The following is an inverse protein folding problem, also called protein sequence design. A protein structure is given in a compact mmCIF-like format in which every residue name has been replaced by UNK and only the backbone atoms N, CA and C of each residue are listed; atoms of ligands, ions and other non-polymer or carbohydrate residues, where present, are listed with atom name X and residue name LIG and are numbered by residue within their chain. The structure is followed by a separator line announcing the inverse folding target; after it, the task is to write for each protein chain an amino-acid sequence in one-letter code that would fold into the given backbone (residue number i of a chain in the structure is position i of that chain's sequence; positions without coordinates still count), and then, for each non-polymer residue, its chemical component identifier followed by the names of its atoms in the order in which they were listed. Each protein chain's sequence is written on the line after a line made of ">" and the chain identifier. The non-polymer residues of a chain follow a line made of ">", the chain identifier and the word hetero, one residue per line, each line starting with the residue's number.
data_IF_098013900241
#
_entry.id   IF_098013900241
#
_cell.length_a   1.000
_cell.length_b   1.000
_cell.length_c   1.000
_cell.angle_alpha   90.00
_cell.angle_beta   90.00
_cell.angle_gamma   90.00
#
_symmetry.space_group_name_H-M   'P 1'
#
loop_
_entity.id
_entity.type
_entity.pdbx_description
1 polymer ?
#
# COMPACT_ATOMS: atom_id res chain seq x y z
N UNK A 1 -13.12 -14.84 -5.34
CA UNK A 1 -13.35 -13.94 -4.37
C UNK A 1 -13.78 -12.92 -4.18
N UNK A 2 -14.72 -12.37 -3.42
CA UNK A 2 -15.48 -11.22 -2.89
C UNK A 2 -15.27 -11.17 -2.07
N UNK A 3 -14.46 -9.29 -1.64
CA UNK A 3 -14.34 -8.84 -0.42
C UNK A 3 -15.03 -7.73 0.21
N UNK A 4 -15.51 -7.58 0.91
CA UNK A 4 -17.10 -6.74 1.89
C UNK A 4 -16.24 -5.49 1.88
N UNK A 5 -16.80 -4.53 1.42
CA UNK A 5 -16.75 -2.76 1.55
C UNK A 5 -17.30 -2.22 1.92
N UNK A 6 -17.45 -1.32 2.57
CA UNK A 6 -18.57 -0.28 2.82
C UNK A 6 -16.73 1.04 2.72
N UNK A 7 -17.98 2.07 1.81
CA UNK A 7 -17.63 3.50 0.86
C UNK A 7 -18.18 4.05 2.03
N UNK A 8 -17.93 5.13 2.23
CA UNK A 8 -18.27 6.40 3.69
C UNK A 8 -17.88 7.68 2.03
N UNK A 9 -16.99 7.37 1.66
CA UNK A 9 -16.59 8.61 0.41
C UNK A 9 -17.69 9.23 -0.75
N UNK A 10 -17.75 9.98 -0.87
CA UNK A 10 -18.19 10.68 -2.36
C UNK A 10 -17.92 9.74 -4.14
N UNK A 11 -16.75 8.80 -4.30
CA UNK A 11 -16.36 8.62 -5.39
C UNK A 11 -16.36 7.48 -5.24
N UNK A 12 -16.78 6.98 -6.68
CA UNK A 12 -16.52 5.06 -7.17
C UNK A 12 -15.91 4.38 -6.07
N UNK A 13 -16.39 2.67 -5.78
CA UNK A 13 -15.44 1.94 -5.61
C UNK A 13 -14.03 1.81 -6.38
N UNK A 14 -13.47 1.41 -5.96
CA UNK A 14 -12.12 0.63 -6.47
C UNK A 14 -12.59 -0.10 -7.69
N UNK A 15 -12.04 -0.09 -8.73
CA UNK A 15 -12.17 -0.97 -9.74
C UNK A 15 -10.68 -1.39 -10.56
N UNK A 16 -10.42 -2.50 -11.34
CA UNK A 16 -9.59 -2.49 -11.91
C UNK A 16 -9.43 -1.91 -13.39
N UNK A 17 -8.27 -1.38 -13.28
CA UNK A 17 -8.18 -0.34 -14.56
C UNK A 17 -8.13 -1.64 -15.90
N UNK A 18 -7.80 -2.62 -15.70
CA UNK A 18 -8.10 -3.62 -17.01
C UNK A 18 -7.99 -4.89 -16.53
N UNK A 19 -8.20 -6.07 -17.47
CA UNK A 19 -8.58 -7.20 -17.23
C UNK A 19 -7.26 -8.16 -16.47
N UNK A 20 -6.26 -7.71 -16.54
CA UNK A 20 -5.08 -7.95 -16.07
C UNK A 20 -4.48 -7.10 -15.37
N UNK A 21 -4.77 -6.14 -14.59
CA UNK A 21 -4.44 -5.58 -13.28
C UNK A 21 -4.59 -5.98 -12.01
N UNK A 22 -3.13 -6.26 -11.39
CA UNK A 22 -2.93 -6.65 -9.70
C UNK A 22 -3.71 -6.40 -9.28
N UNK A 23 -3.60 -4.85 -9.18
CA UNK A 23 -4.57 -3.82 -8.19
C UNK A 23 -5.75 -2.80 -8.47
N UNK A 24 -6.02 -2.17 -7.91
CA UNK A 24 -7.49 -1.35 -7.82
C UNK A 24 -6.57 -0.51 -7.36
N UNK A 25 -6.91 1.47 -8.29
CA UNK A 25 -6.53 2.30 -7.86
C UNK A 25 -7.34 3.08 -6.53
N UNK A 26 -6.84 3.36 -5.40
CA UNK A 26 -7.89 3.77 -4.53
C UNK A 26 -7.50 5.19 -4.68
N UNK A 27 -8.40 5.92 -3.95
CA UNK A 27 -8.50 7.76 -4.19
C UNK A 27 -8.33 8.31 -2.68
N UNK A 28 -8.01 9.54 -2.76
CA UNK A 28 -8.63 10.24 -1.68
C UNK A 28 -9.59 10.97 -1.41
N UNK A 29 -9.57 10.88 0.21
CA UNK A 29 -11.19 11.35 0.23
C UNK A 29 -11.07 12.77 1.51
N UNK A 30 -11.09 14.59 1.12
CA UNK A 30 -10.69 15.13 1.17
C UNK A 30 -11.43 16.18 1.34
N UNK A 31 -12.14 16.93 2.86
CA UNK A 31 -12.50 18.27 2.66
C UNK A 31 -11.76 19.45 2.06
N UNK A 32 -10.85 19.15 2.06
CA UNK A 32 -9.58 20.47 1.50
C UNK A 32 -8.56 19.81 0.93
N UNK A 33 -7.83 20.30 -0.10
CA UNK A 33 -6.50 19.68 -0.91
C UNK A 33 -5.71 19.37 0.42
N UNK A 34 -4.52 19.15 0.48
CA UNK A 34 -3.26 18.70 1.23
C UNK A 34 -2.37 18.99 0.65
N UNK A 35 -1.61 19.43 0.94
CA UNK A 35 0.32 19.79 0.09
C UNK A 35 1.07 19.14 1.36
N UNK A 36 2.36 18.53 0.46
CA UNK A 36 3.02 17.89 1.34
C UNK A 36 4.54 18.85 0.88
N UNK A 37 5.09 19.26 1.76
CA UNK A 37 6.45 19.29 1.68
C UNK A 37 7.31 18.85 1.23
N UNK A 38 8.25 19.16 0.79
CA UNK A 38 9.70 17.92 0.51
C UNK A 38 10.02 17.48 2.05
N UNK A 39 10.37 16.42 1.87
CA UNK A 39 10.53 15.60 3.16
C UNK A 39 9.47 15.21 3.92
N UNK A 40 8.15 15.88 3.85
CA UNK A 40 6.72 16.12 4.61
C UNK A 40 5.76 14.74 4.17
N UNK A 41 5.37 14.20 5.39
CA UNK A 41 4.34 13.55 5.69
C UNK A 41 3.37 13.44 5.64
N UNK A 42 2.05 12.83 5.00
CA UNK A 42 0.51 13.08 5.37
C UNK A 42 -0.24 11.82 5.47
N UNK A 43 -0.84 11.66 6.34
CA UNK A 43 -1.83 10.42 6.85
C UNK A 43 -3.17 10.84 6.15
N UNK A 44 -3.43 10.11 4.99
CA UNK A 44 -4.43 10.64 3.13
C UNK A 44 -6.03 10.01 3.97
N UNK A 45 -6.96 10.25 4.26
CA UNK A 45 -8.38 9.67 4.59
C UNK A 45 -8.42 8.77 3.03
N UNK A 46 -9.05 7.71 3.09
CA UNK A 46 -9.88 7.49 1.45
C UNK A 46 -11.33 7.12 1.86
N UNK A 47 -11.80 7.25 2.97
CA UNK A 47 -13.44 7.15 3.08
C UNK A 47 -13.81 5.51 2.90
N UNK A 48 -12.69 4.24 2.64
CA UNK A 48 -12.91 2.72 2.33
C UNK A 48 -12.73 2.20 3.82
N UNK A 49 -13.59 1.15 3.92
CA UNK A 49 -12.97 0.24 4.89
C UNK A 49 -13.68 -1.87 4.41
N UNK A 50 -12.63 -2.14 4.93
CA UNK A 50 -12.77 -3.22 3.99
C UNK A 50 -13.50 -4.49 4.93
N UNK A 51 -13.25 -5.90 4.99
CA UNK A 51 -13.28 -6.66 5.43
C UNK A 51 -12.44 -8.06 4.62
N UNK A 52 -11.77 -8.30 4.60
CA UNK A 52 -10.93 -9.78 3.32
C UNK A 52 -10.99 -10.92 4.65
N UNK A 53 -11.44 -11.91 3.82
CA UNK A 53 -11.05 -13.37 4.16
C UNK A 53 -9.90 -13.62 5.04
N UNK A 54 -10.07 -14.69 5.52
CA UNK A 54 -8.98 -15.12 6.72
C UNK A 54 -7.74 -15.74 5.58
N UNK A 55 -6.06 -15.69 6.10
CA UNK A 55 -5.45 -16.23 4.92
C UNK A 55 -5.13 -15.00 4.04
N UNK A 56 -5.59 -13.31 4.07
CA UNK A 56 -5.72 -12.76 3.02
C UNK A 56 -5.52 -11.64 3.51
N UNK A 57 -4.21 -10.60 3.15
CA UNK A 57 -3.82 -9.21 3.52
C UNK A 57 -4.55 -8.26 2.08
N UNK A 58 -4.61 -6.96 2.30
CA UNK A 58 -4.43 -6.00 1.44
C UNK A 58 -3.05 -4.82 1.38
N UNK A 59 -2.43 -5.15 0.16
CA UNK A 59 -1.14 -4.45 0.53
C UNK A 59 -1.57 -2.84 -0.71
N UNK A 60 -1.80 -1.75 0.31
CA UNK A 60 -1.23 -0.31 -0.11
C UNK A 60 -0.16 -0.16 -0.87
N UNK A 61 0.27 0.26 -2.42
CA UNK A 61 1.57 0.34 -3.08
C UNK A 61 1.57 1.78 -3.55
N UNK A 62 2.83 2.26 -3.85
CA UNK A 62 2.57 3.19 -4.36
C UNK A 62 2.53 3.07 -5.89
N UNK A 63 1.79 4.32 -6.77
CA UNK A 63 1.32 4.40 -8.28
C UNK A 63 3.17 4.69 -8.63
N UNK A 64 3.19 4.36 -9.95
CA UNK A 64 4.58 3.90 -10.56
C UNK A 64 4.76 6.01 -11.13
N UNK A 65 3.26 6.08 -12.01
CA UNK A 65 3.60 7.62 -11.48
C UNK A 65 3.79 8.82 -11.00
N UNK A 66 3.64 8.61 -9.85
CA UNK A 66 3.09 9.45 -8.87
C UNK A 66 4.86 9.47 -8.36
N UNK A 67 5.23 8.33 -8.17
CA UNK A 67 6.58 7.88 -7.84
C UNK A 67 7.65 8.93 -8.51
N UNK A 68 7.41 8.57 -9.92
CA UNK A 68 8.27 8.69 -10.96
C UNK A 68 8.31 10.37 -11.52
N UNK A 69 6.89 10.87 -11.46
CA UNK A 69 7.21 12.35 -11.68
C UNK A 69 7.18 13.51 -10.93
N UNK A 70 6.30 12.87 -9.49
CA UNK A 70 6.37 13.60 -8.62
C UNK A 70 7.21 13.32 -6.84
N UNK A 71 7.83 12.32 -7.10
CA UNK A 71 9.11 11.57 -6.10
C UNK A 71 7.81 11.23 -4.63
N UNK A 72 6.38 11.03 -5.22
CA UNK A 72 5.15 10.91 -4.32
C UNK A 72 5.24 9.15 -4.12
N UNK A 73 5.34 8.48 -2.79
CA UNK A 73 5.43 7.20 -2.19
C UNK A 73 4.50 7.34 -1.12
N UNK A 74 4.53 5.66 -0.67
CA UNK A 74 4.00 5.24 0.70
C UNK A 74 5.15 5.34 1.63
N UNK A 75 4.89 5.77 2.63
CA UNK A 75 6.47 5.94 3.69
C UNK A 75 6.39 4.23 3.83
N UNK A 76 5.32 3.39 4.14
CA UNK A 76 4.95 2.30 4.79
C UNK A 76 4.88 1.14 3.93
N UNK A 77 5.56 1.44 2.55
CA UNK A 77 5.00 0.55 1.49
C UNK A 77 6.04 -0.60 1.92
N UNK A 78 5.25 -1.69 1.41
CA UNK A 78 3.61 -1.64 1.10
C UNK A 78 2.92 -1.94 2.36
N UNK A 79 2.00 -1.29 2.68
CA UNK A 79 1.15 -0.94 3.59
C UNK A 79 0.29 -2.13 3.58
N UNK A 80 0.79 -3.14 5.17
CA UNK A 80 -0.18 -4.36 5.15
C UNK A 80 -1.37 -3.80 5.52
N UNK A 81 -2.29 -4.52 5.53
CA UNK A 81 -4.19 -4.41 6.16
C UNK A 81 -3.98 -6.23 6.37
N UNK A 82 -4.78 -6.07 7.58
CA UNK A 82 -5.13 -6.99 8.29
C UNK A 82 -6.50 -7.58 8.18
N UNK A 83 -6.53 -9.10 8.19
CA UNK A 83 -8.30 -9.93 7.87
C UNK A 83 -9.00 -9.25 8.41
N UNK A 84 -8.37 -9.13 9.76
CA UNK A 84 -9.56 -8.62 11.32
C UNK A 84 -9.47 -6.78 11.56
N UNK A 85 -8.93 -6.12 10.68
CA UNK A 85 -8.95 -4.70 10.11
C UNK A 85 -10.25 -4.37 10.03
N UNK A 86 -11.00 -3.24 10.79
CA UNK A 86 -12.19 -2.66 9.88
C UNK A 86 -12.23 -1.29 10.25
N UNK A 87 -11.18 -0.71 10.47
CA UNK A 87 -10.67 0.77 10.78
C UNK A 87 -10.96 1.36 9.06
N UNK A 88 -10.76 2.22 8.82
CA UNK A 88 -10.86 3.42 7.08
C UNK A 88 -9.12 3.12 6.88
N UNK A 89 -9.22 2.58 5.26
CA UNK A 89 -8.02 2.38 5.08
C UNK A 89 -7.49 3.75 4.85
N UNK A 90 -6.08 4.20 5.37
CA UNK A 90 -5.67 5.51 5.24
C UNK A 90 -4.29 5.20 4.69
N UNK A 91 -3.58 5.82 3.70
CA UNK A 91 -2.63 6.26 3.22
C UNK A 91 -1.54 7.24 3.89
N UNK A 92 -0.17 6.31 4.02
CA UNK A 92 1.03 7.76 4.53
C UNK A 92 1.55 8.01 3.47
N UNK A 93 1.40 9.00 3.03
CA UNK A 93 1.62 9.64 1.87
C UNK A 93 3.26 10.50 2.30
N UNK A 94 4.20 10.39 1.05
CA UNK A 94 5.38 10.57 1.72
C UNK A 94 5.92 11.63 0.35
N UNK A 95 6.30 12.63 0.61
CA UNK A 95 7.21 13.74 -0.63
C UNK A 95 8.45 13.41 -0.71
N UNK A 96 9.67 12.97 -1.55
CA UNK A 96 10.81 12.85 -1.28
C UNK A 96 11.32 13.25 -2.62
N UNK A 97 10.37 14.38 -3.39
CA UNK A 97 11.39 15.49 -4.25
C UNK A 97 11.17 16.50 -3.38
N UNK A 98 11.87 17.42 -4.08
CA UNK A 98 12.51 19.10 -3.62
C UNK A 98 11.16 20.04 -4.19
N UNK A 99 10.17 19.59 -4.87
CA UNK A 99 9.03 20.70 -4.90
C UNK A 99 8.01 19.76 -3.96
N UNK A 100 6.91 21.11 -3.60
CA UNK A 100 5.75 21.07 -2.84
C UNK A 100 4.79 20.14 -3.90
N UNK A 101 3.72 19.14 -3.36
CA UNK A 101 2.58 18.49 -4.29
C UNK A 101 1.34 18.43 -3.47
N UNK A 102 0.65 18.75 -4.41
CA UNK A 102 -0.71 18.95 -3.70
C UNK A 102 -1.78 17.50 -4.09
N UNK A 103 -1.98 17.03 -3.03
CA UNK A 103 -3.13 16.18 -3.03
C UNK A 103 -4.35 16.21 -3.51
N UNK A 104 -5.47 16.09 -4.44
CA UNK A 104 -6.90 16.45 -4.06
C UNK A 104 -7.97 16.03 -4.34
N UNK A 105 -9.00 15.97 -3.87
CA UNK A 105 -9.96 15.31 -3.43
C UNK A 105 -9.94 14.20 -4.40
N UNK A 106 -10.37 12.89 -4.65
CA UNK A 106 -10.87 12.22 -5.58
C UNK A 106 -9.63 11.84 -6.30
N UNK A 107 -8.18 12.48 -6.35
CA UNK A 107 -7.11 11.80 -6.85
C UNK A 107 -6.92 10.46 -6.10
N UNK A 108 -6.36 9.99 -7.43
CA UNK A 108 -5.70 8.87 -7.55
C UNK A 108 -4.34 8.41 -6.72
N UNK A 109 -4.40 8.02 -5.57
CA UNK A 109 -3.11 8.35 -4.90
C UNK A 109 -2.02 6.94 -4.29
N UNK A 110 -2.98 6.02 -4.86
CA UNK A 110 -2.30 4.70 -4.23
C UNK A 110 -2.68 3.31 -5.29
N UNK A 111 -2.43 2.41 -4.70
CA UNK A 111 -3.11 1.03 -5.31
C UNK A 111 -3.30 -0.13 -4.15
N UNK A 112 -4.33 -0.43 -4.48
CA UNK A 112 -4.64 -1.63 -3.55
C UNK A 112 -4.42 -3.50 -4.06
N UNK A 113 -3.31 -3.98 -3.47
CA UNK A 113 -3.23 -5.36 -4.39
C UNK A 113 -3.83 -6.34 -3.17
N UNK A 114 -4.71 -7.76 -3.24
CA UNK A 114 -5.24 -8.27 -2.35
C UNK A 114 -4.17 -9.48 -2.78
N UNK A 115 -3.32 -10.38 -1.45
CA UNK A 115 -2.66 -10.86 -1.21
C UNK A 115 -2.94 -12.30 -0.65
N UNK A 116 -2.69 -13.32 -1.04
CA UNK A 116 -2.52 -14.07 0.10
C UNK A 116 -1.53 -14.35 0.81
N UNK A 117 -1.78 -14.52 2.54
CA UNK A 117 -0.82 -14.67 3.68
C UNK A 117 -1.12 -16.10 4.42
N UNK A 118 0.66 -16.71 4.74
CA UNK A 118 0.07 -17.57 5.56
C UNK A 118 0.40 -17.48 7.31
N UNK A 119 -0.07 -18.14 8.23
CA UNK A 119 0.65 -17.98 9.36
C UNK A 119 1.48 -18.81 9.69
N UNK A 120 2.44 -18.39 10.07
CA UNK A 120 3.71 -19.21 10.34
C UNK A 120 3.77 -19.86 11.98
N UNK A 121 4.11 -20.90 12.04
CA UNK A 121 4.66 -21.64 13.30
C UNK A 121 6.07 -21.11 13.62
N UNK A 122 6.77 -20.75 14.52
CA UNK A 122 8.15 -21.07 14.51
C UNK A 122 8.36 -22.24 15.39
N UNK A 123 9.53 -22.90 14.87
CA UNK A 123 9.82 -23.89 15.26
C UNK A 123 11.57 -23.69 15.95
N UNK A 124 11.99 -23.90 16.82
CA UNK A 124 13.07 -22.88 17.35
C UNK A 124 14.19 -24.21 17.24
N UNK A 125 15.26 -24.63 17.04
CA UNK A 125 16.22 -25.28 16.03
C UNK A 125 17.84 -24.61 16.90
N UNK A 126 18.68 -25.77 17.13
CA UNK A 126 19.88 -25.17 17.05
C UNK A 126 20.93 -24.91 16.08
N UNK A 127 20.47 -24.91 15.05
CA UNK A 127 21.22 -24.88 13.53
C UNK A 127 20.00 -25.01 12.16
N UNK A 128 20.47 -23.77 11.53
CA UNK A 128 20.09 -24.34 10.18
C UNK A 128 20.91 -25.21 9.15
N UNK A 129 19.89 -25.43 7.75
CA UNK A 129 20.72 -26.14 7.43
C UNK A 129 21.47 -25.30 6.20
N UNK A 130 22.62 -26.12 5.54
CA UNK A 130 23.26 -25.09 4.78
C UNK A 130 22.13 -25.09 3.23
N UNK A 131 22.53 -24.08 2.50
CA UNK A 131 22.35 -23.63 1.34
C UNK A 131 23.35 -22.91 0.23
N UNK A 132 23.22 -22.88 -0.76
CA UNK A 132 24.02 -22.78 -1.54
C UNK A 132 24.18 -20.62 -1.78
N UNK A 133 23.72 -19.98 -0.96
CA UNK A 133 23.27 -18.61 -0.94
C UNK A 133 23.77 -18.77 0.57
N UNK A 134 23.91 -19.37 1.83
CA UNK A 134 24.24 -19.39 2.69
C UNK A 134 23.85 -17.83 3.40
N UNK A 135 24.96 -16.80 4.10
CA UNK A 135 24.62 -16.32 4.41
C UNK A 135 24.84 -15.25 3.92
N UNK A 136 24.98 -14.83 2.69
CA UNK A 136 25.22 -14.28 1.75
C UNK A 136 23.83 -13.30 1.39
N UNK A 137 23.86 -11.66 1.80
CA UNK A 137 22.97 -10.86 1.65
C UNK A 137 23.43 -9.73 1.03
N UNK A 138 22.67 -8.34 0.56
CA UNK A 138 23.46 -7.17 0.42
C UNK A 138 24.05 -6.93 -0.71
N UNK A 139 23.99 -7.61 -2.11
CA UNK A 139 24.14 -7.30 -3.19
C UNK A 139 25.51 -8.44 -3.50
N UNK A 140 25.35 -9.98 -2.85
CA UNK A 140 26.22 -10.59 -2.49
C UNK A 140 26.34 -11.57 -4.09
N UNK A 141 25.85 -10.89 -4.68
CA UNK A 141 25.65 -11.83 -6.27
C UNK A 141 26.36 -10.89 -7.78
N UNK A 142 26.85 -9.61 -6.79
CA UNK A 142 27.55 -8.00 -7.51
C UNK A 142 26.51 -6.90 -7.96
N UNK A 143 26.94 -6.18 -8.27
CA UNK A 143 26.12 -4.73 -8.76
C UNK A 143 25.33 -4.84 -10.23
#
# INVERSE_FOLDING_TARGET
>A
MKVKIVNTSRHPLPEYATPLSAGVDVRAFLDAPVTLGPLERRLIPTGLYIALPEGYEAQMRPRSGLALKHGITMLNSPGTIDADYRGELKIVLVNLSDTPFTVCDGERIGQMVVARCEHVEWQPVEALDETERGSGGFGHTGI
#
